data_IF_139613944581
#
_entry.id   IF_139613944581
#
_cell.length_a   1.000
_cell.length_b   1.000
_cell.length_c   1.000
_cell.angle_alpha   90.00
_cell.angle_beta   90.00
_cell.angle_gamma   90.00
#
_symmetry.space_group_name_H-M   'P 1'
#
loop_
_entity.id
_entity.type
_entity.pdbx_description
1 polymer ?
#
# COMPACT_ATOMS: atom_id res chain seq x y z
N UNK A 1 -3.13 -6.30 2.23
CA UNK A 1 -2.90 -5.69 2.83
C UNK A 1 -1.31 -5.46 3.75
N UNK A 2 -1.38 -6.70 4.45
CA UNK A 2 0.18 -7.05 5.48
C UNK A 2 1.10 -6.95 4.30
N UNK A 3 1.84 -8.09 3.34
CA UNK A 3 2.58 -7.83 2.68
C UNK A 3 3.05 -6.34 2.36
N UNK A 4 2.12 -5.36 1.89
CA UNK A 4 2.32 -4.06 1.84
C UNK A 4 3.11 -3.26 3.01
N UNK A 5 2.52 -3.25 3.94
CA UNK A 5 2.99 -2.62 5.26
C UNK A 5 3.96 -3.39 5.49
N UNK A 6 4.58 -4.58 5.45
CA UNK A 6 5.61 -4.82 5.26
C UNK A 6 6.85 -4.32 4.37
N UNK A 7 6.18 -4.49 3.51
CA UNK A 7 7.14 -4.10 2.46
C UNK A 7 7.22 -2.02 2.22
N UNK A 8 6.89 -1.90 2.76
CA UNK A 8 6.90 -0.44 3.01
C UNK A 8 7.45 -0.03 3.78
N UNK A 9 7.64 -0.73 5.45
CA UNK A 9 8.83 -0.47 6.54
C UNK A 9 10.06 -1.20 5.87
N UNK A 10 10.03 -2.44 4.94
CA UNK A 10 11.75 -2.74 4.86
C UNK A 10 12.17 -1.53 3.65
N UNK A 11 11.63 -1.36 2.81
CA UNK A 11 11.97 -0.33 1.92
C UNK A 11 12.53 1.02 2.30
N UNK A 12 11.75 1.32 3.30
CA UNK A 12 11.99 3.05 4.32
C UNK A 12 13.16 2.42 5.12
N UNK A 13 13.39 1.31 6.00
CA UNK A 13 14.05 1.31 6.77
C UNK A 13 15.39 0.75 6.26
N UNK A 14 15.04 0.51 5.13
CA UNK A 14 16.74 -0.04 4.49
C UNK A 14 17.17 0.91 3.95
N UNK A 15 16.40 2.25 3.97
CA UNK A 15 17.39 3.68 3.32
C UNK A 15 18.48 4.05 4.02
N UNK A 16 19.48 4.49 3.67
CA UNK A 16 20.35 5.38 4.53
C UNK A 16 19.94 6.40 4.98
N UNK A 17 19.01 6.91 4.17
CA UNK A 17 17.77 8.47 4.75
C UNK A 17 16.93 8.27 6.08
N UNK A 18 17.08 6.86 6.37
CA UNK A 18 15.87 6.44 7.45
C UNK A 18 16.21 7.41 8.54
N UNK A 19 17.24 7.70 9.08
CA UNK A 19 17.05 8.06 10.68
C UNK A 19 16.74 9.81 10.05
N UNK A 20 17.06 10.43 9.05
CA UNK A 20 16.78 11.83 9.05
C UNK A 20 15.03 11.33 8.77
N UNK A 21 14.46 10.53 7.78
CA UNK A 21 13.00 10.46 7.37
C UNK A 21 12.25 10.04 8.55
N UNK A 22 12.84 9.16 9.47
CA UNK A 22 11.72 8.75 10.36
C UNK A 22 11.48 9.67 11.15
N UNK A 23 12.01 10.76 11.39
CA UNK A 23 11.59 12.17 11.94
C UNK A 23 10.16 12.59 11.69
N UNK A 24 10.17 12.92 10.19
CA UNK A 24 9.12 13.28 9.52
C UNK A 24 7.95 12.26 9.38
N UNK A 25 8.20 11.28 9.52
CA UNK A 25 7.32 9.95 9.48
C UNK A 25 6.34 10.05 10.49
N UNK A 26 4.99 11.03 10.05
CA UNK A 26 3.94 11.17 10.47
C UNK A 26 2.57 10.12 10.61
N UNK A 27 1.67 10.55 11.26
CA UNK A 27 0.41 9.86 10.78
C UNK A 27 0.23 8.62 10.14
N UNK A 28 0.23 9.21 8.79
CA UNK A 28 -0.09 8.60 7.44
C UNK A 28 1.18 7.32 7.55
N UNK A 29 2.31 7.32 7.72
CA UNK A 29 3.22 6.25 7.41
C UNK A 29 3.13 5.32 8.67
N UNK A 30 2.40 5.33 10.20
CA UNK A 30 2.17 4.81 10.93
C UNK A 30 1.04 3.52 10.86
N UNK A 31 -0.31 5.00 9.89
CA UNK A 31 -1.64 3.89 9.55
C UNK A 31 -1.00 2.99 8.52
N UNK A 32 -0.40 3.35 7.73
CA UNK A 32 0.21 2.34 6.66
C UNK A 32 1.10 0.88 7.31
N UNK A 33 1.46 1.56 8.15
CA UNK A 33 3.08 0.46 8.63
C UNK A 33 2.18 -0.15 9.54
N UNK A 34 1.10 0.19 10.24
CA UNK A 34 0.77 -0.96 11.32
C UNK A 34 0.79 -2.02 11.29
N UNK A 35 0.41 -3.19 10.08
CA UNK A 35 -0.11 -4.48 10.21
C UNK A 35 1.59 -4.67 10.21
N UNK A 36 2.70 -4.30 9.66
CA UNK A 36 3.77 -4.90 9.69
C UNK A 36 3.84 -5.37 11.10
N UNK A 37 3.60 -4.98 12.23
CA UNK A 37 3.62 -5.18 13.47
C UNK A 37 3.17 -6.35 14.35
N UNK A 38 2.37 -6.92 12.79
CA UNK A 38 1.76 -8.49 13.19
C UNK A 38 2.75 -9.77 13.76
N UNK A 39 1.99 -10.77 14.51
CA UNK A 39 3.25 -11.80 14.47
C UNK A 39 4.09 -12.09 13.72
N UNK A 40 5.18 -12.82 13.73
CA UNK A 40 5.97 -13.49 12.32
C UNK A 40 5.08 -14.79 12.53
N UNK A 41 5.02 -15.32 13.53
CA UNK A 41 4.38 -16.94 13.28
C UNK A 41 2.87 -16.51 12.19
N UNK A 42 1.67 -15.82 12.62
CA UNK A 42 0.61 -15.65 12.59
C UNK A 42 0.96 -15.21 10.34
N UNK A 43 2.11 -14.63 10.53
CA UNK A 43 2.01 -13.64 8.37
C UNK A 43 2.55 -14.63 7.95
N UNK A 44 3.44 -16.06 8.71
CA UNK A 44 3.87 -17.31 7.70
C UNK A 44 2.93 -18.01 7.47
N UNK A 45 2.02 -17.93 8.62
CA UNK A 45 1.15 -19.39 8.30
C UNK A 45 -0.30 -18.68 7.33
N UNK A 46 -0.65 -17.43 7.66
CA UNK A 46 -1.36 -17.19 6.58
C UNK A 46 -0.65 -17.46 5.00
N UNK A 47 0.66 -17.08 4.42
CA UNK A 47 1.16 -16.86 3.54
C UNK A 47 1.46 -18.04 2.87
N UNK A 48 1.96 -19.35 3.79
CA UNK A 48 1.60 -20.67 3.73
C UNK A 48 0.87 -21.04 3.25
N UNK A 49 -0.94 -20.60 4.09
CA UNK A 49 -2.42 -21.19 3.31
C UNK A 49 -2.89 -20.62 2.48
N UNK A 50 -2.23 -19.44 2.08
CA UNK A 50 -3.30 -18.58 0.79
C UNK A 50 -2.32 -18.44 -0.49
N UNK A 51 -1.10 -19.17 -0.86
CA UNK A 51 0.50 -18.53 -0.91
C UNK A 51 -0.35 -18.02 -2.62
N UNK A 52 -0.79 -18.98 -3.20
CA UNK A 52 -1.24 -18.98 -4.90
C UNK A 52 -1.72 -17.20 -5.01
N UNK A 53 -3.06 -17.08 -3.85
CA UNK A 53 -3.84 -15.80 -4.17
C UNK A 53 -2.85 -14.56 -3.58
N UNK A 54 -1.90 -14.80 -2.68
CA UNK A 54 -1.33 -13.84 -2.06
C UNK A 54 -0.21 -13.36 -3.13
N UNK A 55 -0.10 -14.45 -4.02
CA UNK A 55 1.09 -14.07 -5.19
C UNK A 55 0.72 -13.38 -6.50
N UNK A 56 -0.68 -13.51 -6.62
CA UNK A 56 -1.65 -13.07 -7.62
C UNK A 56 -2.22 -11.45 -7.39
N UNK A 57 -2.30 -11.14 -5.88
CA UNK A 57 -2.25 -10.23 -5.56
C UNK A 57 -1.18 -8.75 -5.43
N UNK A 58 -0.23 -9.55 -5.14
CA UNK A 58 0.78 -8.96 -5.28
C UNK A 58 1.33 -8.56 -6.63
N UNK A 59 1.14 -9.65 -7.35
CA UNK A 59 1.42 -9.14 -8.85
C UNK A 59 0.78 -8.08 -9.39
N UNK A 60 -0.36 -8.16 -8.97
CA UNK A 60 -1.77 -6.60 -9.58
C UNK A 60 -1.49 -5.71 -9.14
N UNK A 61 -1.06 -5.41 -7.66
CA UNK A 61 -0.59 -4.36 -6.93
C UNK A 61 1.13 -4.07 -7.65
N UNK A 62 1.84 -5.00 -8.28
CA UNK A 62 3.03 -4.15 -9.13
C UNK A 62 2.99 -3.82 -10.33
N UNK A 63 1.65 -4.05 -10.88
CA UNK A 63 1.47 -3.90 -12.15
C UNK A 63 0.92 -1.99 -11.61
N UNK A 64 0.26 -1.96 -10.57
CA UNK A 64 -0.47 -0.71 -10.77
C UNK A 64 0.46 -0.22 -9.87
N UNK A 65 1.46 -0.13 -9.09
CA UNK A 65 2.78 0.69 -8.70
C UNK A 65 3.32 1.18 -9.54
N UNK A 66 3.21 0.28 -11.07
CA UNK A 66 4.43 0.11 -12.61
C UNK A 66 3.95 1.48 -12.76
N UNK A 67 2.53 1.25 -13.00
CA UNK A 67 1.54 2.21 -13.67
C UNK A 67 1.33 3.99 -13.22
N UNK A 68 1.40 3.59 -11.83
CA UNK A 68 1.68 5.30 -10.63
C UNK A 68 3.10 6.00 -10.95
N UNK A 69 4.14 4.65 -11.14
CA UNK A 69 5.20 5.46 -11.84
C UNK A 69 5.60 6.12 -12.85
N UNK A 70 5.04 4.70 -14.23
CA UNK A 70 5.41 5.82 -15.40
C UNK A 70 4.10 7.10 -15.49
N UNK A 71 2.93 7.16 -15.25
CA UNK A 71 1.97 8.43 -14.92
C UNK A 71 3.48 9.67 -14.40
N UNK A 72 3.47 8.84 -13.77
CA UNK A 72 4.23 10.33 -12.50
C UNK A 72 5.64 10.63 -13.54
N UNK A 73 6.69 9.77 -14.45
CA UNK A 73 7.35 9.73 -14.76
C UNK A 73 7.63 10.51 -16.49
N UNK A 74 5.99 10.51 -17.15
CA UNK A 74 5.87 10.86 -17.97
C UNK A 74 5.34 12.91 -18.08
N UNK A 75 5.40 12.99 -16.75
CA UNK A 75 4.85 14.14 -16.18
C UNK A 75 3.13 14.38 -16.84
N UNK A 76 2.59 13.53 -17.12
CA UNK A 76 0.95 13.46 -17.45
C UNK A 76 -0.09 14.02 -16.37
N UNK A 77 0.19 15.53 -16.00
CA UNK A 77 -0.41 16.12 -15.10
C UNK A 77 -2.09 15.67 -15.14
N UNK A 78 -2.67 15.51 -16.06
CA UNK A 78 -3.86 15.73 -16.42
C UNK A 78 -4.27 13.87 -16.28
N UNK A 79 -3.37 13.03 -16.61
CA UNK A 79 -3.44 11.29 -16.37
C UNK A 79 -3.25 11.00 -14.65
N UNK A 80 -2.19 11.38 -14.11
CA UNK A 80 -1.71 11.91 -12.67
C UNK A 80 -3.17 12.38 -11.79
N UNK A 81 -4.09 13.37 -12.02
CA UNK A 81 -4.91 13.97 -11.56
C UNK A 81 -5.66 12.85 -11.69
N UNK A 82 -6.55 12.11 -13.08
CA UNK A 82 -7.52 11.27 -12.98
C UNK A 82 -7.13 10.16 -12.56
N UNK A 83 -5.85 9.57 -12.39
CA UNK A 83 -5.76 7.98 -11.47
C UNK A 83 -5.78 8.49 -10.11
N UNK A 84 -5.51 9.58 -9.68
CA UNK A 84 -6.18 9.52 -7.86
C UNK A 84 -7.81 9.63 -8.00
N UNK A 85 -8.44 10.50 -9.10
CA UNK A 85 -9.64 10.73 -8.45
C UNK A 85 -10.38 9.03 -8.66
N UNK A 86 -10.12 8.67 -9.27
CA UNK A 86 -10.74 7.11 -10.12
C UNK A 86 -10.45 6.39 -8.25
N UNK A 87 -9.13 6.25 -7.60
CA UNK A 87 -8.80 6.05 -6.76
C UNK A 87 -9.60 6.67 -5.33
N UNK A 88 -9.93 7.46 -5.82
CA UNK A 88 -10.71 8.30 -4.58
C UNK A 88 -12.12 7.88 -4.63
N UNK A 89 -12.61 7.86 -5.90
CA UNK A 89 -14.07 7.42 -5.69
C UNK A 89 -14.05 6.05 -5.46
N UNK A 90 -13.53 5.31 -6.09
CA UNK A 90 -13.67 3.82 -5.61
C UNK A 90 -13.80 3.40 -4.09
N UNK A 91 -13.05 4.66 -3.36
CA UNK A 91 -12.50 4.34 -1.75
C UNK A 91 -13.85 4.95 -1.32
N UNK A 92 -14.47 6.05 -1.55
CA UNK A 92 -15.78 6.66 -1.07
C UNK A 92 -16.65 5.72 -1.64
N UNK A 93 -17.00 5.08 -3.01
CA UNK A 93 -18.17 4.39 -2.79
C UNK A 93 -18.07 3.42 -1.62
N UNK A 94 -16.95 2.20 -1.80
CA UNK A 94 -16.37 1.62 -0.52
C UNK A 94 -17.28 1.77 0.69
N UNK A 95 -16.57 3.11 1.08
CA UNK A 95 -16.88 3.92 2.52
C UNK A 95 -18.10 3.93 2.50
N UNK A 96 -19.12 4.54 1.51
CA UNK A 96 -20.41 4.60 1.76
C UNK A 96 -21.56 3.38 1.29
N UNK A 97 -21.14 2.42 0.97
CA UNK A 97 -21.86 1.09 0.96
C UNK A 97 -21.36 0.00 2.97
N UNK A 98 -20.64 0.56 3.43
CA UNK A 98 -19.90 -0.23 4.13
C UNK A 98 -21.07 0.65 5.48
N UNK A 99 -20.85 2.05 5.26
CA UNK A 99 -21.40 3.36 6.77
C UNK A 99 -22.84 3.16 6.24
N UNK A 100 -23.77 2.57 5.36
CA UNK A 100 -25.13 2.14 5.30
C UNK A 100 -25.60 0.77 6.07
N UNK A 101 -24.64 -0.24 6.60
CA UNK A 101 -24.15 -1.16 7.62
C UNK A 101 -24.12 -1.15 8.35
N UNK A 102 -23.78 -0.62 9.18
CA UNK A 102 -23.43 -0.10 10.66
C UNK A 102 -24.85 0.85 11.63
#
# INVERSE_FOLDING_TARGET
PLILSSALVTTTTDSPSWPEVSKLAATGYRDLTRLASQHPRMNRDICTTNRENIIAWIDEFIKELSRFRQLIADDSEEEIEQAFIQARQARQRWVDEHAKTD
#
